data_IF_214280606290
#
_entry.id   IF_214280606290
#
_cell.length_a   1.000
_cell.length_b   1.000
_cell.length_c   1.000
_cell.angle_alpha   90.00
_cell.angle_beta   90.00
_cell.angle_gamma   90.00
#
_symmetry.space_group_name_H-M   'P 1'
#
loop_
_entity.id
_entity.type
_entity.pdbx_description
1 polymer ?
#
# COMPACT_ATOMS: atom_id res chain seq x y z
N UNK A 1 -15.80 1.59 3.92
CA UNK A 1 -15.25 1.81 5.06
C UNK A 1 -13.45 1.87 5.23
N UNK A 2 -13.00 3.19 5.97
CA UNK A 2 -11.70 3.22 5.78
C UNK A 2 -11.03 1.98 6.87
N UNK A 3 -11.87 1.57 7.38
CA UNK A 3 -10.29 0.39 8.00
C UNK A 3 -10.59 -0.96 6.93
N UNK A 4 -11.41 -1.34 6.33
CA UNK A 4 -10.98 -2.89 4.69
C UNK A 4 -9.77 -1.96 3.56
N UNK A 5 -9.64 -0.68 3.86
CA UNK A 5 -8.98 0.10 2.56
C UNK A 5 -7.37 0.19 3.04
N UNK A 6 -7.48 0.48 4.72
CA UNK A 6 -5.60 0.21 5.02
C UNK A 6 -5.20 -0.58 5.30
N UNK A 7 -6.23 -1.50 5.89
CA UNK A 7 -5.89 -3.04 6.01
C UNK A 7 -6.09 -3.66 5.10
N UNK A 8 -6.52 -3.61 3.58
CA UNK A 8 -5.94 -4.32 2.78
C UNK A 8 -4.77 -3.88 1.86
N UNK A 9 -4.59 -2.64 2.14
CA UNK A 9 -3.22 -2.12 1.66
C UNK A 9 -1.73 -2.52 2.47
N UNK A 10 -2.30 -2.46 3.60
CA UNK A 10 -1.08 -3.15 4.81
C UNK A 10 -0.81 -4.44 4.62
N UNK A 11 -1.69 -5.18 4.48
CA UNK A 11 -1.71 -6.88 4.32
C UNK A 11 -0.82 -6.84 2.96
N UNK A 12 -1.36 -6.48 1.76
CA UNK A 12 -1.10 -6.70 0.64
C UNK A 12 0.58 -6.22 0.61
N UNK A 13 0.80 -5.01 0.74
CA UNK A 13 2.04 -4.36 0.75
C UNK A 13 2.86 -5.06 1.85
N UNK A 14 2.65 -4.97 2.68
CA UNK A 14 3.72 -5.65 4.01
C UNK A 14 3.68 -7.14 3.21
N UNK A 15 3.24 -8.52 2.56
CA UNK A 15 3.31 -9.19 2.15
C UNK A 15 4.44 -9.41 0.63
N UNK A 16 4.14 -8.48 0.32
CA UNK A 16 4.92 -8.27 -1.00
C UNK A 16 6.52 -7.46 -0.63
N UNK A 17 6.41 -6.93 0.45
CA UNK A 17 8.01 -6.06 0.82
C UNK A 17 8.50 -7.27 1.59
N UNK A 18 7.52 -8.37 2.97
CA UNK A 18 8.93 -9.37 3.35
C UNK A 18 9.00 -10.14 2.56
N UNK A 19 8.79 -10.51 1.08
CA UNK A 19 8.88 -11.61 0.34
C UNK A 19 10.19 -10.78 -0.13
N UNK A 20 10.18 -9.82 -0.74
CA UNK A 20 11.55 -9.47 -1.03
C UNK A 20 12.59 -8.26 -0.08
N UNK A 21 12.35 -8.53 0.77
CA UNK A 21 13.48 -8.23 2.13
C UNK A 21 13.86 -9.85 2.72
N UNK A 22 13.16 -10.71 2.38
CA UNK A 22 13.85 -12.12 2.51
C UNK A 22 15.15 -12.25 1.30
N UNK A 23 14.62 -11.98 0.32
CA UNK A 23 15.51 -12.19 -1.15
C UNK A 23 16.82 -10.80 -0.62
N UNK A 24 16.82 -9.89 0.10
CA UNK A 24 17.97 -8.69 0.34
C UNK A 24 18.50 -9.20 1.16
N UNK A 25 17.90 -10.21 2.35
CA UNK A 25 18.78 -10.28 2.62
C UNK A 25 19.76 -11.61 2.73
N UNK A 26 19.26 -12.68 2.26
CA UNK A 26 20.04 -13.90 1.01
C UNK A 26 21.12 -12.98 0.52
N UNK A 27 20.81 -11.72 -0.41
CA UNK A 27 22.12 -11.52 -1.18
C UNK A 27 23.15 -10.92 -0.23
N UNK A 28 22.41 -10.03 0.83
CA UNK A 28 23.53 -9.51 1.80
C UNK A 28 24.16 -10.00 2.48
N UNK A 29 24.27 -11.32 2.41
CA UNK A 29 24.97 -12.39 3.07
C UNK A 29 25.88 -12.77 1.94
N UNK A 30 27.06 -12.54 2.21
CA UNK A 30 28.19 -12.84 0.78
C UNK A 30 28.62 -14.39 1.28
N UNK A 31 27.97 -14.83 2.77
CA UNK A 31 28.55 -16.32 3.53
C UNK A 31 27.74 -17.50 2.44
N UNK A 32 28.73 -18.29 2.31
CA UNK A 32 28.28 -20.18 1.79
C UNK A 32 27.43 -20.08 2.48
N UNK A 33 27.21 -20.03 3.70
CA UNK A 33 25.62 -20.59 4.70
C UNK A 33 24.77 -19.80 4.10
N UNK A 34 23.92 -20.57 3.46
CA UNK A 34 22.04 -20.01 2.40
C UNK A 34 21.37 -19.97 4.27
N UNK A 35 21.29 -18.74 4.18
CA UNK A 35 20.43 -18.27 5.66
C UNK A 35 18.74 -19.18 4.99
N UNK A 36 18.50 -20.51 4.99
CA UNK A 36 16.93 -20.80 5.54
C UNK A 36 16.34 -20.44 6.11
N UNK A 37 15.70 -18.85 5.56
CA UNK A 37 14.90 -18.26 6.88
C UNK A 37 12.94 -19.21 6.60
N UNK A 38 12.46 -19.64 7.51
CA UNK A 38 11.39 -20.47 7.97
C UNK A 38 9.85 -19.30 7.48
N UNK A 39 9.67 -19.91 6.71
CA UNK A 39 8.07 -19.16 6.61
C UNK A 39 7.35 -19.00 7.42
N UNK A 40 7.93 -19.51 9.16
CA UNK A 40 7.32 -19.11 10.51
C UNK A 40 7.87 -18.03 11.12
N UNK A 41 8.84 -17.26 10.56
CA UNK A 41 10.41 -16.08 10.84
C UNK A 41 9.76 -15.22 10.00
N UNK A 42 9.22 -15.50 8.96
CA UNK A 42 8.69 -14.27 7.99
C UNK A 42 7.50 -13.95 8.51
N UNK A 43 6.76 -14.92 9.02
CA UNK A 43 5.27 -14.29 9.26
C UNK A 43 5.33 -13.60 11.03
N UNK A 44 6.47 -14.01 11.82
CA UNK A 44 6.99 -13.47 12.96
C UNK A 44 7.10 -11.99 12.83
N UNK A 45 7.63 -11.76 11.62
CA UNK A 45 8.17 -10.03 11.65
C UNK A 45 6.98 -9.29 10.78
N UNK A 46 5.89 -10.05 10.04
CA UNK A 46 4.82 -9.59 9.33
C UNK A 46 3.47 -9.13 10.81
N UNK A 47 3.88 -9.65 12.11
CA UNK A 47 2.67 -10.02 12.73
C UNK A 47 2.67 -8.51 13.67
N UNK A 48 3.86 -8.03 14.36
CA UNK A 48 4.02 -6.96 14.69
C UNK A 48 3.66 -5.33 13.91
N UNK A 49 3.49 -5.43 12.29
CA UNK A 49 3.33 -4.67 11.75
C UNK A 49 2.12 -4.49 11.35
N UNK A 50 0.87 -5.90 11.02
CA UNK A 50 -0.24 -5.51 11.71
C UNK A 50 -0.78 -5.27 13.09
N UNK A 51 -0.37 -5.98 13.33
CA UNK A 51 -0.77 -5.66 15.23
C UNK A 51 -1.01 -4.40 15.00
N UNK A 52 0.39 -3.44 15.17
CA UNK A 52 0.36 -1.47 15.15
C UNK A 52 -0.82 -1.54 14.56
N UNK A 53 -0.76 -1.62 13.15
CA UNK A 53 -2.12 -0.94 12.43
C UNK A 53 -3.29 -0.92 12.98
N UNK A 54 -3.74 -1.97 13.34
CA UNK A 54 -4.90 -2.92 14.05
C UNK A 54 -4.96 -1.96 15.33
N UNK A 55 -4.31 -1.87 16.70
CA UNK A 55 -4.56 -0.92 17.29
C UNK A 55 -4.49 0.68 17.00
N UNK A 56 -3.62 0.91 16.20
CA UNK A 56 -4.16 2.31 15.69
C UNK A 56 -5.31 2.45 15.19
N UNK A 57 -6.06 2.09 14.17
CA UNK A 57 -7.02 1.86 13.47
C UNK A 57 -8.14 1.53 14.74
N UNK A 58 -8.01 0.72 15.83
CA UNK A 58 -8.91 0.42 16.82
C UNK A 58 -8.90 1.69 17.79
N UNK A 59 -8.50 2.19 17.98
CA UNK A 59 -7.79 3.98 18.95
C UNK A 59 -8.46 5.12 18.21
N UNK A 60 -8.06 4.66 16.94
CA UNK A 60 -8.92 6.30 16.04
C UNK A 60 -10.44 5.80 16.32
N UNK A 61 -10.71 4.52 16.09
CA UNK A 61 -12.63 4.41 15.71
C UNK A 61 -13.40 4.44 17.33
N UNK A 62 -12.43 4.54 18.69
CA UNK A 62 -12.77 4.72 20.09
C UNK A 62 -12.84 6.15 19.85
N UNK A 63 -11.76 6.50 19.50
CA UNK A 63 -11.06 8.47 19.73
C UNK A 63 -12.30 9.28 18.99
N UNK A 64 -12.59 8.94 17.68
CA UNK A 64 -12.51 10.03 17.05
C UNK A 64 -14.03 9.10 16.27
N UNK A 65 -15.31 8.74 16.42
CA UNK A 65 -16.23 8.05 15.95
C UNK A 65 -16.54 8.69 14.51
N UNK A 66 -16.51 8.68 13.53
CA UNK A 66 -16.61 9.62 12.22
C UNK A 66 -18.03 9.84 11.98
N UNK A 67 -18.00 11.39 12.13
CA UNK A 67 -19.44 12.37 12.20
C UNK A 67 -19.88 12.62 10.95
N UNK A 68 -20.47 12.36 10.56
CA UNK A 68 -21.11 13.16 9.22
C UNK A 68 -21.81 14.54 9.22
N UNK A 69 -20.72 15.37 8.62
CA UNK A 69 -20.66 16.71 8.52
C UNK A 69 -21.61 17.19 7.12
N UNK A 70 -22.29 18.18 7.51
CA UNK A 70 -23.43 19.05 6.60
C UNK A 70 -22.40 19.72 5.84
N UNK A 71 -21.55 19.41 4.42
CA UNK A 71 -20.55 20.03 3.54
C UNK A 71 -21.66 20.79 2.81
N UNK A 72 -21.39 21.74 2.18
CA UNK A 72 -22.18 22.72 1.03
C UNK A 72 -20.75 23.22 0.01
N UNK A 73 -21.51 22.22 -1.56
CA UNK A 73 -20.33 22.17 -2.60
C UNK A 73 -20.90 23.94 -3.55
N UNK A 74 -20.09 24.54 -4.14
CA UNK A 74 -20.36 25.90 -4.53
C UNK A 74 -20.89 25.46 -5.26
N UNK A 75 -22.20 25.35 -5.69
CA UNK A 75 -23.58 25.24 -6.18
C UNK A 75 -24.59 25.30 -5.26
N UNK A 76 -24.34 25.18 -3.75
CA UNK A 76 -25.35 25.16 -3.20
C UNK A 76 -25.57 23.98 -2.17
N UNK A 77 -25.58 22.80 -2.90
CA UNK A 77 -25.72 21.46 -2.77
C UNK A 77 -25.15 21.24 -1.20
N UNK A 78 -26.20 20.30 -0.88
CA UNK A 78 -25.39 19.49 0.73
C UNK A 78 -25.15 18.26 0.95
N UNK A 79 -24.31 17.85 1.63
CA UNK A 79 -23.68 16.44 1.08
C UNK A 79 -23.25 16.52 2.96
N UNK A 80 -23.75 15.20 3.32
CA UNK A 80 -23.05 14.42 4.66
C UNK A 80 -21.60 14.13 3.80
N UNK A 81 -20.76 14.69 4.65
CA UNK A 81 -19.17 13.81 4.71
C UNK A 81 -18.04 13.74 5.81
N UNK A 82 -18.13 12.34 5.69
CA UNK A 82 -17.22 12.39 7.17
C UNK A 82 -16.20 13.47 7.39
N UNK A 83 -15.45 13.31 8.73
CA UNK A 83 -14.26 14.82 9.12
C UNK A 83 -13.30 13.46 8.54
N UNK A 84 -12.72 15.13 8.16
CA UNK A 84 -11.01 14.19 7.97
C UNK A 84 -10.33 14.67 9.15
N UNK A 85 -10.05 13.91 10.07
CA UNK A 85 -9.00 14.41 11.61
C UNK A 85 -8.08 14.01 11.24
N UNK A 86 -7.15 14.80 12.24
CA UNK A 86 -5.41 14.24 12.39
C UNK A 86 -5.20 12.48 12.18
N UNK A 87 -6.04 12.21 12.61
CA UNK A 87 -5.89 10.42 12.40
C UNK A 87 -5.55 10.12 11.18
N UNK A 88 -6.37 10.74 10.03
CA UNK A 88 -6.73 10.49 8.46
C UNK A 88 -5.38 11.08 8.11
N UNK A 89 -4.54 11.79 8.88
CA UNK A 89 -3.39 12.88 8.20
C UNK A 89 -2.09 11.73 8.96
N UNK A 90 -1.97 11.45 9.84
CA UNK A 90 -1.00 10.51 10.94
C UNK A 90 -0.99 9.20 9.65
N UNK A 91 -2.39 8.46 9.67
CA UNK A 91 -2.14 7.10 9.05
C UNK A 91 -1.53 7.52 7.17
N UNK A 92 -1.74 8.53 6.51
CA UNK A 92 -1.72 8.87 5.33
C UNK A 92 0.35 9.12 5.63
N UNK A 93 1.08 9.92 6.14
CA UNK A 93 2.00 9.91 6.57
C UNK A 93 2.61 8.63 6.94
N UNK A 94 2.17 7.34 7.32
CA UNK A 94 2.60 5.95 8.00
C UNK A 94 2.63 5.61 6.68
N UNK A 95 1.51 5.53 5.97
CA UNK A 95 1.61 4.75 4.66
C UNK A 95 3.04 5.15 3.65
N UNK A 96 3.19 6.60 3.28
CA UNK A 96 4.29 6.72 2.66
C UNK A 96 5.57 6.64 3.36
N UNK A 97 5.73 6.35 4.85
CA UNK A 97 6.71 6.15 5.19
C UNK A 97 7.32 4.78 4.97
N UNK A 98 6.33 3.87 5.01
CA UNK A 98 5.98 2.68 4.86
C UNK A 98 6.58 1.97 3.50
N UNK A 99 6.05 3.00 2.34
CA UNK A 99 6.22 2.86 0.59
C UNK A 99 7.83 3.41 0.73
N UNK A 100 7.99 4.73 1.23
CA UNK A 100 9.49 4.75 1.22
C UNK A 100 10.41 3.78 1.69
N UNK A 101 10.36 3.07 2.92
CA UNK A 101 10.91 2.00 3.42
C UNK A 101 11.15 0.57 2.14
N UNK A 102 9.76 0.96 2.12
CA UNK A 102 9.70 -0.62 0.63
C UNK A 102 10.79 -0.45 -0.54
N UNK A 103 10.54 1.41 -1.13
CA UNK A 103 11.18 1.06 -2.23
C UNK A 103 12.74 1.50 -1.57
N UNK A 104 13.04 1.56 -0.77
CA UNK A 104 14.72 1.60 -0.14
C UNK A 104 15.26 -0.30 -0.28
N UNK A 105 14.44 -0.63 0.23
CA UNK A 105 14.37 -2.48 0.20
C UNK A 105 14.52 -2.85 -1.53
N UNK A 106 13.38 -2.58 -1.93
CA UNK A 106 13.46 -3.13 -3.54
C UNK A 106 15.02 -2.32 -4.84
N UNK A 107 15.44 -1.33 -3.77
CA UNK A 107 16.42 -0.94 -4.28
C UNK A 107 17.75 -1.63 -4.42
N UNK A 108 17.91 -1.86 -2.80
CA UNK A 108 18.91 -3.16 -2.52
C UNK A 108 19.03 -4.40 -3.37
N UNK A 109 17.68 -5.09 -3.91
CA UNK A 109 17.65 -6.42 -4.57
C UNK A 109 17.45 -5.86 -6.30
N UNK A 110 17.77 -4.86 -6.51
CA UNK A 110 17.75 -4.51 -7.99
C UNK A 110 18.45 -5.02 -8.83
N UNK A 111 20.02 -5.59 -8.02
CA UNK A 111 20.92 -6.24 -9.15
C UNK A 111 20.62 -8.36 -8.92
N UNK A 112 19.62 -8.24 -7.97
CA UNK A 112 19.50 -9.72 -7.62
C UNK A 112 19.12 -10.84 -8.89
N UNK A 113 19.42 -11.26 -9.55
CA UNK A 113 19.10 -12.22 -10.78
C UNK A 113 18.28 -13.23 -9.77
N UNK A 114 17.19 -13.33 -10.14
CA UNK A 114 16.32 -14.44 -9.83
C UNK A 114 15.54 -14.99 -10.94
N UNK A 115 15.78 -16.27 -11.15
CA UNK A 115 15.29 -17.32 -12.21
C UNK A 115 13.83 -16.65 -12.94
N UNK A 116 13.09 -15.67 -12.26
CA UNK A 116 11.85 -15.13 -12.94
C UNK A 116 11.36 -13.69 -12.65
N UNK A 117 12.82 -13.38 -12.43
CA UNK A 117 12.61 -11.87 -12.39
C UNK A 117 11.50 -11.31 -11.18
N UNK A 118 11.12 -11.88 -10.26
CA UNK A 118 10.30 -11.79 -9.03
C UNK A 118 10.08 -10.66 -8.31
N UNK A 119 11.39 -10.35 -8.07
CA UNK A 119 11.78 -9.06 -7.26
C UNK A 119 11.64 -7.75 -8.29
N UNK A 120 12.09 -7.84 -9.73
CA UNK A 120 11.92 -6.73 -10.26
C UNK A 120 10.38 -6.40 -10.65
N UNK A 121 9.45 -7.47 -10.61
CA UNK A 121 7.88 -7.18 -10.90
C UNK A 121 7.31 -6.35 -9.38
N UNK A 122 7.99 -7.08 -8.42
CA UNK A 122 7.39 -6.65 -6.96
C UNK A 122 7.81 -5.22 -6.94
N UNK A 123 8.74 -5.04 -7.38
CA UNK A 123 9.75 -3.82 -7.09
C UNK A 123 8.95 -2.94 -8.20
N UNK A 124 8.18 -3.19 -9.38
CA UNK A 124 7.67 -2.66 -10.11
C UNK A 124 5.86 -2.17 -9.86
N UNK A 125 5.59 -3.25 -8.90
CA UNK A 125 4.48 -2.74 -7.96
C UNK A 125 4.24 -1.62 -7.29
N UNK A 126 5.36 -1.99 -6.18
CA UNK A 126 5.60 -0.82 -5.19
C UNK A 126 6.23 0.79 -5.76
N UNK A 127 6.92 0.44 -6.97
CA UNK A 127 6.89 1.99 -7.30
C UNK A 127 5.18 2.56 -8.24
N UNK A 128 4.45 1.50 -8.44
CA UNK A 128 3.09 2.13 -9.12
C UNK A 128 2.63 2.42 -7.91
N UNK A 129 2.36 1.85 -7.16
CA UNK A 129 1.64 2.48 -5.95
C UNK A 129 2.20 3.56 -5.09
N UNK A 130 3.49 3.46 -5.26
CA UNK A 130 4.40 4.77 -4.16
C UNK A 130 3.54 6.15 -5.43
N UNK A 131 3.80 6.02 -6.83
CA UNK A 131 3.23 7.23 -8.00
C UNK A 131 1.96 7.23 -7.33
N UNK A 132 1.69 6.55 -7.17
CA UNK A 132 -0.27 6.37 -7.82
C UNK A 132 -0.52 7.32 -6.70
N UNK A 133 -0.30 7.08 -5.48
CA UNK A 133 -0.43 7.47 -3.83
C UNK A 133 0.12 9.43 -3.96
N UNK A 134 1.25 9.47 -4.82
CA UNK A 134 1.83 10.87 -4.43
C UNK A 134 1.17 11.59 -5.32
N UNK A 135 0.91 11.06 -6.89
CA UNK A 135 -0.25 12.22 -7.78
C UNK A 135 -1.43 12.09 -7.32
N UNK A 136 -2.09 11.51 -6.18
CA UNK A 136 -3.62 11.52 -5.73
C UNK A 136 -3.33 12.56 -4.95
N UNK A 137 -1.73 12.47 -3.62
CA UNK A 137 -2.22 13.53 -3.09
C UNK A 137 -1.59 14.89 -3.69
N UNK A 138 -0.83 15.29 -4.53
CA UNK A 138 -0.85 15.99 -5.20
C UNK A 138 -2.13 16.65 -6.44
N UNK A 139 -2.79 15.79 -6.85
CA UNK A 139 -4.40 16.82 -7.09
C UNK A 139 -4.84 16.82 -6.27
N UNK A 140 -4.98 16.27 -5.18
CA UNK A 140 -6.10 16.71 -4.19
C UNK A 140 -5.46 18.05 -3.51
N UNK A 141 -4.15 18.41 -3.41
CA UNK A 141 -3.72 19.53 -2.42
C UNK A 141 -3.88 20.83 -3.97
N UNK A 142 -3.31 20.53 -4.68
CA UNK A 142 -3.18 21.33 -6.02
C UNK A 142 -4.30 21.75 -6.68
N UNK A 143 -4.93 20.91 -7.26
CA UNK A 143 -6.24 21.00 -7.91
C UNK A 143 -7.70 21.50 -7.82
N UNK A 144 -8.00 20.27 -6.37
CA UNK A 144 -9.15 20.69 -5.83
C UNK A 144 -9.66 20.46 -4.60
N UNK A 145 -8.64 21.91 -3.39
CA UNK A 145 -9.38 22.05 -2.23
C UNK A 145 -11.13 21.45 -2.14
N UNK A 146 -11.85 22.06 -3.17
CA UNK A 146 -13.15 22.19 -3.10
C UNK A 146 -14.04 21.40 -4.04
N UNK A 147 -13.38 20.81 -4.64
CA UNK A 147 -14.12 19.63 -5.84
C UNK A 147 -15.40 18.70 -5.41
N UNK A 148 -16.37 19.26 -5.90
CA UNK A 148 -17.85 18.12 -5.63
C UNK A 148 -17.43 16.81 -5.53
N UNK A 149 -18.53 15.98 -4.82
CA UNK A 149 -18.19 15.01 -4.37
C UNK A 149 -17.77 14.02 -5.51
N UNK A 150 -18.44 14.30 -6.71
CA UNK A 150 -18.50 13.42 -7.97
C UNK A 150 -16.91 12.94 -8.11
N UNK A 151 -16.21 13.96 -8.60
CA UNK A 151 -14.94 14.27 -8.79
C UNK A 151 -13.99 13.15 -7.71
N UNK A 152 -14.44 13.57 -6.22
CA UNK A 152 -13.52 12.53 -5.09
C UNK A 152 -13.53 11.09 -5.28
N UNK A 153 -15.08 10.87 -5.80
CA UNK A 153 -15.20 9.22 -5.67
C UNK A 153 -14.55 8.54 -6.82
N UNK A 154 -14.34 9.53 -7.91
CA UNK A 154 -13.88 9.11 -9.35
C UNK A 154 -12.40 8.76 -9.49
N UNK A 155 -12.14 10.07 -8.43
CA UNK A 155 -10.49 9.86 -8.43
C UNK A 155 -9.51 8.61 -7.68
N UNK A 156 -10.66 8.11 -6.25
CA UNK A 156 -10.89 7.33 -5.24
C UNK A 156 -10.73 5.91 -6.26
N UNK A 157 -11.92 6.15 -6.94
CA UNK A 157 -11.76 4.93 -7.33
C UNK A 157 -10.50 4.52 -8.54
N UNK A 158 -10.38 5.79 -9.52
CA UNK A 158 -8.77 5.42 -10.28
C UNK A 158 -7.95 5.14 -9.55
N UNK A 159 -7.65 5.53 -8.54
CA UNK A 159 -6.78 5.47 -7.28
C UNK A 159 -6.57 3.69 -7.36
N UNK A 160 -7.57 3.41 -6.85
CA UNK A 160 -7.86 1.66 -6.25
C UNK A 160 -7.90 1.34 -7.15
N UNK A 161 -8.17 1.17 -8.83
CA UNK A 161 -7.94 0.39 -9.72
C UNK A 161 -6.68 0.10 -10.02
N UNK A 162 -5.99 1.31 -10.52
CA UNK A 162 -4.54 1.26 -10.78
C UNK A 162 -3.86 0.52 -10.09
N UNK A 163 -3.87 1.24 -8.54
CA UNK A 163 -2.92 0.10 -7.99
C UNK A 163 -3.62 -1.28 -7.69
N UNK A 164 -4.44 -1.39 -7.35
CA UNK A 164 -5.12 -3.16 -7.06
C UNK A 164 -4.72 -4.09 -8.58
N UNK A 165 -5.07 -3.45 -9.59
CA UNK A 165 -5.55 -4.48 -10.64
C UNK A 165 -3.88 -4.58 -11.07
N UNK A 166 -3.24 -3.31 -11.36
CA UNK A 166 -1.74 -3.67 -11.51
C UNK A 166 -0.91 -4.41 -11.13
N UNK A 167 -0.80 -4.27 -9.54
CA UNK A 167 -0.09 -5.31 -8.50
C UNK A 167 -0.47 -6.66 -8.85
N UNK A 168 -2.36 -7.05 -9.20
CA UNK A 168 -2.85 -8.67 -8.91
C UNK A 168 -1.91 -9.17 -10.25
N UNK A 169 -2.22 -8.46 -11.31
CA UNK A 169 -1.96 -8.75 -12.75
C UNK A 169 -0.54 -8.92 -12.82
N UNK A 170 0.58 -7.82 -12.16
CA UNK A 170 2.18 -8.09 -12.06
C UNK A 170 2.31 -9.31 -11.11
N UNK A 171 1.60 -9.74 -9.97
CA UNK A 171 2.00 -10.92 -8.73
C UNK A 171 1.33 -12.39 -9.56
N UNK A 172 0.16 -12.50 -9.98
CA UNK A 172 -0.41 -13.80 -10.74
C UNK A 172 -0.13 -13.60 -12.22
N UNK A 173 0.08 -12.68 -12.82
CA UNK A 173 0.39 -12.76 -14.15
C UNK A 173 1.46 -13.97 -14.75
N UNK A 174 2.47 -13.68 -14.43
CA UNK A 174 3.34 -14.49 -14.80
C UNK A 174 3.40 -15.80 -14.33
N UNK A 175 3.13 -16.26 -13.25
CA UNK A 175 2.25 -17.69 -12.73
C UNK A 175 1.53 -18.09 -13.30
N UNK A 176 0.18 -17.70 -13.71
CA UNK A 176 -0.87 -18.26 -14.35
C UNK A 176 -0.41 -18.51 -15.70
N UNK A 177 0.07 -17.65 -16.64
CA UNK A 177 0.95 -18.26 -17.81
C UNK A 177 1.65 -19.05 -17.93
N UNK A 178 2.39 -19.25 -16.81
CA UNK A 178 3.30 -20.69 -16.60
C UNK A 178 2.20 -22.26 -17.01
N UNK A 179 1.57 -21.95 -15.95
CA UNK A 179 0.31 -23.06 -15.33
C UNK A 179 -0.74 -23.49 -16.70
N UNK A 180 -0.51 -22.37 -17.23
CA UNK A 180 -1.13 -22.24 -19.17
C UNK A 180 -0.39 -22.91 -20.37
N UNK A 181 1.18 -22.60 -19.96
CA UNK A 181 2.25 -23.37 -20.42
C UNK A 181 2.83 -24.17 -20.69
N UNK A 182 2.18 -25.40 -19.44
CA UNK A 182 3.03 -26.91 -18.95
C UNK A 182 4.36 -26.16 -18.12
#
# INVERSE_FOLDING_TARGET
TKWCRHLGFCITYTALLMKTWRVSLTYRVKSAHKVKLTDKQLLQWMFPILLVMLIYLSTWTISAPPKGEPIYDSIGLRFKQCTFNWWDHSLAIGEVLFLAWGIRVCYNVRHAESLYNEARLITIAIYNIAVVNITMVAFHLFLFPRAGPDIKYLLGFVRTQLSTSVTVALVFGPKVLRVLRG
#
